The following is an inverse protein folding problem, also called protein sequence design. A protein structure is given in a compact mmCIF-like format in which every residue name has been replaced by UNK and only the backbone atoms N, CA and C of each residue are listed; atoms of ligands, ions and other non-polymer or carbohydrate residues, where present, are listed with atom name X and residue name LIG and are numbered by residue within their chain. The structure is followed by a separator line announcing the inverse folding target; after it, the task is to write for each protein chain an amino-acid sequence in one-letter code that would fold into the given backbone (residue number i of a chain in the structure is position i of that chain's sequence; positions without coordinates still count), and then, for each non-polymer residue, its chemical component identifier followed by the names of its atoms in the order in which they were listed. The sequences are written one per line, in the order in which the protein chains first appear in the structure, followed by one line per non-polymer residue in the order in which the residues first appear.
data_IF_239552961519
#
_entry.id   IF_239552961519
#
_cell.length_a   1.000
_cell.length_b   1.000
_cell.length_c   1.000
_cell.angle_alpha   90.00
_cell.angle_beta   90.00
_cell.angle_gamma   90.00
#
_symmetry.space_group_name_H-M   'P 1'
#
loop_
_entity.id
_entity.type
_entity.pdbx_description
1 polymer ?
#
# COMPACT_ATOMS: atom_id res chain seq x y z
N UNK A 1 15.22 -8.33 11.09
CA UNK A 1 13.60 -7.37 10.17
C UNK A 1 14.22 -6.01 10.87
N UNK A 2 13.95 -5.18 9.59
CA UNK A 2 15.05 -4.06 9.14
C UNK A 2 14.01 -3.27 9.61
N UNK A 3 14.58 -1.99 10.64
CA UNK A 3 14.26 -0.78 11.25
C UNK A 3 13.31 -0.16 10.40
N UNK A 4 13.36 0.23 9.12
CA UNK A 4 12.46 0.90 7.76
C UNK A 4 11.81 -0.32 7.49
N UNK A 5 11.08 -1.26 7.48
CA UNK A 5 10.17 -2.17 7.63
C UNK A 5 9.48 -2.10 8.71
N UNK A 6 9.61 -1.91 9.95
CA UNK A 6 8.85 -2.03 11.00
C UNK A 6 8.18 -0.45 10.92
N UNK A 7 8.67 0.32 10.94
CA UNK A 7 8.53 1.62 10.73
C UNK A 7 7.19 1.64 9.54
N UNK A 8 7.56 1.71 8.51
CA UNK A 8 6.97 1.62 7.07
C UNK A 8 5.43 0.75 7.46
N UNK A 9 5.39 0.06 7.82
CA UNK A 9 4.31 -0.85 8.15
C UNK A 9 3.46 -0.03 9.21
N UNK A 10 4.14 0.34 10.15
CA UNK A 10 3.55 1.37 11.30
C UNK A 10 2.91 2.39 10.82
N UNK A 11 3.85 3.20 9.87
CA UNK A 11 3.19 4.39 9.23
C UNK A 11 2.37 3.98 8.10
N UNK A 12 2.39 3.16 7.94
CA UNK A 12 0.88 2.81 7.04
C UNK A 12 0.00 1.98 7.16
N UNK A 13 -0.34 1.83 9.07
CA UNK A 13 -1.69 2.10 9.94
C UNK A 13 -2.22 2.61 9.89
N UNK A 14 -3.52 2.82 9.98
CA UNK A 14 -3.91 4.02 10.84
C UNK A 14 -4.31 4.11 12.23
N UNK A 15 -4.57 5.09 13.03
CA UNK A 15 -4.83 4.36 14.54
C UNK A 15 -5.78 4.21 14.74
N UNK A 16 -6.84 4.16 14.19
CA UNK A 16 -8.14 3.09 14.31
C UNK A 16 -7.47 1.53 13.99
N UNK A 17 -6.84 1.05 13.20
CA UNK A 17 -5.93 -0.13 13.08
C UNK A 17 -4.96 -0.90 14.07
N UNK A 18 -4.15 0.50 14.89
CA UNK A 18 -3.18 -0.09 16.11
C UNK A 18 -3.91 -0.31 16.93
N UNK A 19 -5.28 0.72 17.60
CA UNK A 19 -6.16 0.08 18.67
C UNK A 19 -6.60 -1.31 18.80
N UNK A 20 -7.65 -1.31 17.26
CA UNK A 20 -7.75 -2.97 16.76
C UNK A 20 -6.63 -4.07 17.34
N UNK A 21 -5.99 -3.73 16.80
CA UNK A 21 -4.76 -5.00 16.60
C UNK A 21 -3.92 -4.93 18.46
N UNK A 22 -4.55 -3.79 18.74
CA UNK A 22 -3.73 -3.50 20.46
C UNK A 22 -4.68 -4.52 21.20
N UNK A 23 -5.80 -4.58 21.02
CA UNK A 23 -6.72 -5.00 21.97
C UNK A 23 -6.78 -6.54 21.42
N UNK A 24 -6.49 -6.74 20.41
CA UNK A 24 -6.72 -8.37 19.60
C UNK A 24 -5.19 -9.19 20.36
N UNK A 25 -3.85 -8.42 20.27
CA UNK A 25 -2.86 -8.62 21.22
C UNK A 25 -2.92 -9.12 22.37
N UNK A 26 -3.98 -8.22 23.12
CA UNK A 26 -3.95 -7.89 24.97
C UNK A 26 -4.93 -9.29 24.84
N UNK A 27 -5.88 -9.38 24.31
CA UNK A 27 -6.80 -10.77 24.01
C UNK A 27 -6.25 -12.13 24.38
N UNK A 28 -5.20 -12.15 22.93
CA UNK A 28 -4.41 -13.26 22.40
C UNK A 28 -3.59 -13.43 24.08
N UNK A 29 -2.72 -12.11 24.67
CA UNK A 29 -1.78 -12.20 25.99
C UNK A 29 -2.67 -12.68 26.70
N UNK A 30 -3.96 -12.28 27.29
CA UNK A 30 -4.69 -12.60 28.38
C UNK A 30 -5.22 -13.93 28.70
N UNK A 31 -5.91 -14.74 27.13
CA UNK A 31 -6.30 -16.23 26.73
C UNK A 31 -4.77 -16.76 27.64
N UNK A 32 -3.24 -16.36 26.80
CA UNK A 32 -2.40 -17.40 27.54
C UNK A 32 -1.64 -17.54 28.94
N UNK A 33 -2.09 -16.12 29.31
CA UNK A 33 -1.89 -15.71 31.01
C UNK A 33 -2.44 -16.26 31.45
N UNK A 34 -4.08 -16.61 31.48
CA UNK A 34 -5.62 -17.48 32.25
C UNK A 34 -5.07 -18.86 31.95
N UNK A 35 -4.51 -19.64 30.70
CA UNK A 35 -4.24 -20.92 30.42
C UNK A 35 -3.02 -21.41 31.10
N UNK A 36 -2.34 -20.58 31.49
CA UNK A 36 -0.96 -20.87 32.06
C UNK A 36 -0.98 -21.10 33.43
N UNK A 37 -1.83 -19.91 34.19
CA UNK A 37 -2.40 -19.70 35.12
C UNK A 37 -3.53 -20.78 35.95
N UNK A 38 -4.57 -21.42 34.92
CA UNK A 38 -5.10 -22.42 35.33
C UNK A 38 -4.59 -23.63 35.36
N UNK A 39 -3.11 -23.89 34.70
CA UNK A 39 -2.75 -24.99 34.97
C UNK A 39 -1.39 -25.32 36.00
N UNK A 40 -1.14 -24.13 36.36
CA UNK A 40 -0.58 -24.03 37.45
C UNK A 40 -1.08 -24.45 38.50
N UNK A 41 -2.25 -23.74 38.84
CA UNK A 41 -3.21 -24.34 40.22
C UNK A 41 -3.85 -25.61 40.19
N UNK A 42 -3.72 -26.18 38.78
CA UNK A 42 -4.22 -27.44 38.72
C UNK A 42 -2.93 -28.74 39.27
N UNK A 43 -2.21 -28.24 38.86
CA UNK A 43 -0.79 -29.18 39.09
C UNK A 43 -0.27 -28.83 40.33
N UNK A 44 -0.26 -27.24 40.75
CA UNK A 44 -0.17 -27.15 41.98
C UNK A 44 -0.68 -28.00 43.53
N UNK A 45 -2.51 -28.32 42.98
CA UNK A 45 -3.11 -28.74 43.75
C UNK A 45 -2.76 -30.69 43.63
N UNK A 46 -2.11 -30.97 42.79
CA UNK A 46 -1.71 -32.10 42.44
C UNK A 46 0.00 -32.31 43.36
N UNK A 47 0.58 -31.47 43.95
CA UNK A 47 1.72 -31.37 44.50
C UNK A 47 2.93 -31.12 43.18
N UNK A 48 2.45 -30.97 42.08
CA UNK A 48 3.56 -31.26 40.90
C UNK A 48 4.24 -29.88 39.93
N UNK A 49 4.05 -28.53 40.93
CA UNK A 49 4.31 -26.82 40.81
C UNK A 49 5.18 -27.13 40.09
N UNK A 50 6.31 -27.52 40.48
CA UNK A 50 7.65 -27.00 40.39
C UNK A 50 7.65 -28.03 39.26
N UNK A 51 7.61 -29.25 39.11
CA UNK A 51 7.63 -29.92 37.78
C UNK A 51 7.04 -29.27 37.02
N UNK A 52 5.40 -28.71 36.82
CA UNK A 52 4.93 -27.98 35.81
C UNK A 52 6.14 -27.00 35.59
N UNK A 53 6.42 -26.23 36.21
CA UNK A 53 7.29 -25.21 35.87
C UNK A 53 8.40 -25.55 34.85
N UNK A 54 9.25 -26.34 35.24
CA UNK A 54 10.13 -27.48 34.48
C UNK A 54 9.84 -27.70 33.28
N UNK A 55 8.64 -28.90 33.02
CA UNK A 55 8.00 -28.83 31.95
C UNK A 55 7.75 -27.95 31.02
N UNK A 56 7.19 -26.94 31.39
CA UNK A 56 7.01 -25.52 30.40
C UNK A 56 8.46 -24.82 30.17
N UNK A 57 9.79 -24.74 30.94
CA UNK A 57 10.93 -24.52 30.76
C UNK A 57 11.70 -25.35 29.50
N UNK A 58 11.77 -26.79 29.84
CA UNK A 58 11.93 -27.47 28.75
C UNK A 58 10.94 -27.89 27.74
N UNK A 59 10.13 -27.41 27.20
CA UNK A 59 9.21 -27.32 26.24
C UNK A 59 9.90 -26.70 25.10
N UNK A 60 10.81 -25.51 25.32
CA UNK A 60 11.36 -24.48 24.57
C UNK A 60 13.00 -25.13 23.94
N UNK A 61 13.78 -25.94 24.41
CA UNK A 61 14.41 -27.01 23.76
C UNK A 61 14.19 -27.97 23.39
N UNK A 62 12.82 -28.43 23.43
CA UNK A 62 12.36 -29.71 22.78
C UNK A 62 11.10 -29.41 21.56
N UNK A 63 10.91 -28.05 21.80
CA UNK A 63 10.32 -27.44 20.44
C UNK A 63 11.95 -27.44 19.61
N UNK A 64 13.27 -26.27 19.33
CA UNK A 64 13.94 -26.16 19.31
C UNK A 64 14.40 -27.61 18.73
N UNK A 65 14.60 -28.77 19.33
CA UNK A 65 14.73 -30.06 18.76
C UNK A 65 14.19 -30.44 17.77
N UNK A 66 12.75 -30.44 17.99
CA UNK A 66 11.72 -31.23 17.16
C UNK A 66 11.58 -29.94 15.53
N UNK A 67 12.35 -29.22 15.51
CA UNK A 67 12.11 -27.84 14.82
C UNK A 67 13.45 -28.43 13.46
N UNK A 68 14.76 -28.95 14.74
CA UNK A 68 15.90 -29.22 13.95
C UNK A 68 15.93 -30.26 13.80
N UNK A 69 15.33 -31.39 14.11
CA UNK A 69 14.66 -32.76 12.83
C UNK A 69 14.02 -32.38 11.72
N UNK A 70 12.68 -31.72 11.68
CA UNK A 70 12.56 -31.54 10.49
C UNK A 70 13.21 -30.96 9.77
N UNK A 71 13.67 -29.67 9.95
CA UNK A 71 14.02 -28.33 9.19
C UNK A 71 15.49 -28.31 8.79
N UNK A 72 16.49 -29.17 9.04
CA UNK A 72 18.15 -29.18 8.88
C UNK A 72 18.05 -30.03 7.79
N UNK A 73 17.04 -31.77 7.84
CA UNK A 73 17.86 -32.65 6.83
C UNK A 73 16.74 -32.05 5.63
N UNK A 74 15.39 -31.43 5.61
CA UNK A 74 14.41 -30.81 4.81
C UNK A 74 15.74 -29.99 3.82
N UNK A 75 15.96 -29.29 4.84
CA UNK A 75 17.65 -28.13 3.80
C UNK A 75 18.40 -28.42 3.43
N UNK A 76 19.02 -29.69 3.28
CA UNK A 76 19.66 -30.92 3.20
C UNK A 76 19.21 -31.21 1.42
N UNK A 77 18.37 -31.39 1.39
CA UNK A 77 18.08 -31.54 -0.34
C UNK A 77 17.44 -30.55 -0.58
N UNK A 78 18.07 -30.89 -2.09
CA UNK A 78 17.37 -29.50 -3.18
C UNK A 78 16.41 -30.21 -3.88
N UNK A 79 15.54 -29.15 -5.07
CA UNK A 79 14.63 -29.57 -5.63
C UNK A 79 13.02 -29.85 -4.90
N UNK A 80 11.98 -30.74 -5.55
CA UNK A 80 10.55 -30.35 -5.33
C UNK A 80 10.75 -31.43 -4.06
N UNK A 81 11.68 -32.40 -4.52
CA UNK A 81 11.76 -33.40 -2.99
C UNK A 81 12.06 -33.05 -1.31
N UNK A 82 12.41 -31.97 -1.56
CA UNK A 82 12.73 -31.55 -0.32
C UNK A 82 11.68 -31.24 0.54
N UNK A 83 10.34 -30.41 -0.50
CA UNK A 83 8.83 -30.22 0.11
C UNK A 83 8.16 -31.41 0.05
N UNK A 84 8.78 -33.05 -0.19
CA UNK A 84 8.24 -33.74 0.12
C UNK A 84 8.42 -34.51 1.26
N UNK A 85 9.71 -34.49 1.82
CA UNK A 85 10.70 -35.14 2.84
C UNK A 85 10.19 -34.76 3.91
N UNK A 86 9.73 -32.77 3.80
CA UNK A 86 9.67 -31.79 4.93
C UNK A 86 8.14 -32.35 5.08
N UNK A 87 7.30 -32.36 4.71
CA UNK A 87 5.84 -32.85 4.60
C UNK A 87 5.58 -34.08 5.59
N UNK A 88 6.65 -35.42 5.07
CA UNK A 88 6.39 -36.44 5.74
C UNK A 88 7.06 -36.06 7.09
N UNK A 89 8.46 -35.76 7.27
CA UNK A 89 8.98 -35.23 8.50
C UNK A 89 8.05 -34.11 9.40
N UNK A 90 7.05 -33.36 8.99
CA UNK A 90 6.63 -32.38 9.93
C UNK A 90 5.35 -33.35 10.19
N UNK A 91 4.66 -34.50 9.75
CA UNK A 91 3.20 -35.10 9.59
C UNK A 91 3.55 -36.45 10.85
N UNK A 92 5.36 -37.05 10.91
CA UNK A 92 5.35 -37.98 11.79
C UNK A 92 6.76 -37.92 12.23
N UNK A 93 7.70 -37.21 12.21
CA UNK A 93 9.18 -36.94 13.09
C UNK A 93 8.71 -35.45 14.15
N UNK A 94 8.01 -34.90 13.74
CA UNK A 94 7.29 -33.81 14.53
C UNK A 94 6.99 -34.47 15.88
N UNK A 95 5.56 -34.82 15.22
CA UNK A 95 4.76 -35.76 16.42
C UNK A 95 5.68 -36.43 17.34
N UNK A 96 6.12 -37.30 17.06
CA UNK A 96 6.96 -38.21 17.67
C UNK A 96 8.31 -37.88 18.09
N UNK A 97 9.11 -36.59 17.83
CA UNK A 97 9.39 -36.17 18.92
C UNK A 97 9.18 -34.80 19.80
N UNK A 98 8.11 -34.17 19.46
CA UNK A 98 7.77 -33.47 20.18
C UNK A 98 6.73 -33.73 21.42
N UNK A 99 6.07 -35.08 21.39
CA UNK A 99 5.02 -35.53 22.16
C UNK A 99 5.88 -36.78 22.66
N UNK A 100 7.12 -37.36 22.50
CA UNK A 100 7.80 -38.52 22.94
C UNK A 100 8.61 -37.80 23.68
N UNK A 101 9.26 -36.93 23.57
CA UNK A 101 10.50 -36.08 24.53
C UNK A 101 9.42 -35.04 26.01
N UNK A 102 8.33 -34.74 25.45
CA UNK A 102 7.96 -34.16 26.51
C UNK A 102 7.37 -35.79 27.77
N UNK A 103 6.90 -36.89 26.97
CA UNK A 103 6.62 -37.80 27.95
C UNK A 103 8.04 -38.52 28.72
N UNK A 104 9.30 -37.98 28.27
CA UNK A 104 10.47 -38.53 28.78
C UNK A 104 10.77 -37.75 29.87
N UNK A 105 10.43 -36.07 29.39
CA UNK A 105 10.87 -35.34 30.36
C UNK A 105 9.92 -35.28 31.75
N UNK A 106 8.66 -35.87 31.61
CA UNK A 106 7.45 -36.14 32.25
C UNK A 106 7.80 -37.33 33.16
N UNK A 107 8.57 -37.95 33.09
CA UNK A 107 8.61 -39.23 33.56
C UNK A 107 9.89 -39.19 34.58
N UNK A 108 10.92 -37.98 33.87
CA UNK A 108 12.13 -37.77 34.99
C UNK A 108 11.49 -36.68 36.37
N UNK A 109 10.59 -35.92 36.22
CA UNK A 109 10.14 -35.15 37.24
C UNK A 109 9.76 -36.22 38.41
N UNK A 110 9.93 -35.70 39.58
CA UNK A 110 9.62 -35.75 40.79
C UNK A 110 8.85 -34.67 41.43
N UNK A 111 7.17 -34.71 41.92
CA UNK A 111 6.46 -36.28 41.62
C UNK A 111 6.30 -36.34 39.66
N UNK A 112 6.32 -37.67 39.16
CA UNK A 112 6.24 -38.07 37.97
C UNK A 112 5.22 -37.88 37.41
N UNK A 113 5.29 -36.97 36.19
CA UNK A 113 3.71 -36.66 35.38
C UNK A 113 3.52 -38.01 34.73
N UNK A 114 1.93 -37.85 34.37
CA UNK A 114 1.35 -39.09 34.15
C UNK A 114 1.57 -39.34 32.48
N UNK A 115 0.90 -39.62 31.69
CA UNK A 115 0.88 -40.14 30.19
C UNK A 115 0.12 -39.20 30.06
N UNK A 116 -1.45 -39.00 30.34
CA UNK A 116 -2.41 -38.10 30.05
C UNK A 116 -2.37 -36.50 30.59
N UNK A 117 -1.41 -36.35 31.52
CA UNK A 117 -0.66 -34.79 32.60
C UNK A 117 0.26 -34.19 31.04
N UNK A 118 1.42 -35.18 30.60
CA UNK A 118 2.54 -35.37 29.66
C UNK A 118 2.01 -34.89 28.03
N UNK A 119 1.03 -35.43 27.64
CA UNK A 119 0.08 -35.31 26.54
C UNK A 119 -0.70 -33.94 26.64
N UNK A 120 -1.32 -33.55 27.91
CA UNK A 120 -2.11 -32.27 28.06
C UNK A 120 -1.18 -30.93 27.77
N UNK A 121 -0.07 -31.16 28.79
CA UNK A 121 1.65 -30.06 28.72
C UNK A 121 1.70 -30.10 27.56
N UNK A 122 2.14 -31.13 26.53
CA UNK A 122 2.57 -30.81 25.17
C UNK A 122 1.56 -30.45 24.39
N UNK A 123 0.50 -30.66 24.37
CA UNK A 123 -0.80 -30.08 23.63
C UNK A 123 -0.81 -28.71 23.89
N UNK A 124 -1.14 -28.21 25.25
CA UNK A 124 -1.37 -26.58 25.46
C UNK A 124 0.01 -26.01 25.17
N UNK A 125 0.78 -26.39 25.05
CA UNK A 125 2.23 -25.97 24.53
C UNK A 125 2.53 -25.25 23.07
N UNK A 126 1.73 -26.60 22.27
CA UNK A 126 1.20 -25.99 20.92
C UNK A 126 0.24 -25.33 21.20
N UNK A 127 -0.87 -25.35 21.61
CA UNK A 127 -1.98 -24.11 21.35
C UNK A 127 -1.64 -22.90 21.41
N UNK A 128 -0.26 -22.73 22.43
CA UNK A 128 0.14 -21.34 22.60
C UNK A 128 0.90 -21.25 21.48
N UNK A 129 2.23 -22.12 21.05
CA UNK A 129 2.76 -21.45 19.50
C UNK A 129 1.32 -21.41 18.54
N UNK A 130 0.52 -22.08 18.17
CA UNK A 130 -0.39 -22.59 16.64
C UNK A 130 -1.23 -21.43 17.14
N UNK A 131 -1.99 -21.45 18.08
CA UNK A 131 -3.43 -20.29 17.71
C UNK A 131 -3.06 -18.75 18.20
N UNK A 132 -2.06 -18.45 18.58
CA UNK A 132 -1.74 -16.81 18.33
C UNK A 132 -1.58 -16.77 16.75
N UNK A 133 -1.10 -17.03 15.73
CA UNK A 133 -0.87 -16.50 14.25
C UNK A 133 -1.73 -17.10 13.64
N UNK A 134 -2.85 -18.50 14.10
CA UNK A 134 -4.14 -18.11 13.54
C UNK A 134 -5.16 -17.65 13.32
N UNK A 135 -5.56 -17.03 15.03
CA UNK A 135 -5.82 -15.85 15.34
C UNK A 135 -5.75 -14.68 14.48
N UNK A 136 -4.18 -14.38 14.55
CA UNK A 136 -4.20 -12.93 14.21
C UNK A 136 -4.20 -12.91 12.51
N UNK A 137 -4.20 -14.00 11.65
CA UNK A 137 -4.70 -14.29 10.32
C UNK A 137 -5.84 -14.24 10.28
N UNK A 138 -7.28 -14.75 11.18
CA UNK A 138 -8.45 -14.37 11.38
C UNK A 138 -8.93 -12.93 11.32
N UNK A 139 -8.16 -12.80 12.13
CA UNK A 139 -8.60 -10.60 12.23
C UNK A 139 -8.27 -10.41 11.44
N UNK A 140 -7.07 -10.75 10.57
CA UNK A 140 -6.49 -9.63 9.37
C UNK A 140 -7.74 -9.22 8.56
N UNK A 141 -8.51 -9.59 8.05
CA UNK A 141 -9.12 -9.54 7.30
C UNK A 141 -10.47 -8.09 7.74
N UNK A 142 -11.04 -9.15 8.80
CA UNK A 142 -12.01 -8.09 9.52
C UNK A 142 -11.26 -6.86 9.84
N UNK A 143 -10.48 -6.51 10.84
CA UNK A 143 -9.32 -5.10 11.39
C UNK A 143 -10.08 -4.19 9.78
N UNK A 144 -8.90 -4.57 8.47
CA UNK A 144 -8.70 -4.17 7.42
C UNK A 144 -10.01 -3.82 7.21
N UNK A 145 -11.06 -4.49 6.95
CA UNK A 145 -12.50 -3.78 6.34
C UNK A 145 -12.86 -2.98 7.58
N UNK A 146 -12.64 -3.06 8.56
CA UNK A 146 -13.23 -1.71 9.86
C UNK A 146 -12.39 -1.20 9.79
N UNK A 147 -10.89 -0.72 10.09
CA UNK A 147 -10.03 0.01 9.48
C UNK A 147 -10.81 1.02 8.91
N UNK A 148 -10.68 0.70 7.24
CA UNK A 148 -10.98 1.46 6.46
C UNK A 148 -12.37 1.59 6.83
N UNK A 149 -13.49 0.90 6.85
CA UNK A 149 -14.88 1.20 7.03
C UNK A 149 -14.65 2.95 7.83
N UNK A 150 -14.17 3.01 9.23
CA UNK A 150 -14.17 3.89 9.77
C UNK A 150 -13.44 5.34 9.36
N UNK A 151 -12.41 4.88 8.43
CA UNK A 151 -11.42 5.81 7.84
C UNK A 151 -12.90 6.86 6.42
N UNK A 152 -13.28 5.75 5.98
CA UNK A 152 -14.15 5.82 4.71
C UNK A 152 -15.20 7.16 5.41
N UNK A 153 -16.01 6.55 6.45
CA UNK A 153 -16.60 7.34 7.72
C UNK A 153 -16.15 8.64 7.99
N UNK A 154 -15.15 8.72 8.59
CA UNK A 154 -14.15 9.89 8.64
C UNK A 154 -14.47 10.57 7.66
N UNK A 155 -13.79 9.96 6.08
CA UNK A 155 -13.84 11.40 4.97
C UNK A 155 -15.74 12.05 4.95
N UNK A 156 -16.63 11.09 5.16
CA UNK A 156 -17.94 11.15 4.37
C UNK A 156 -18.46 12.12 5.85
N UNK A 157 -18.49 12.03 7.03
CA UNK A 157 -18.68 12.68 7.66
C UNK A 157 -17.87 13.87 8.20
N UNK A 158 -16.85 14.34 6.83
CA UNK A 158 -15.93 15.73 7.45
C UNK A 158 -16.56 17.09 7.13
N UNK A 159 -15.93 18.03 7.74
CA UNK A 159 -17.05 19.15 7.96
C UNK A 159 -16.81 20.26 7.04
N UNK A 160 -17.68 20.47 5.71
CA UNK A 160 -17.54 21.60 4.76
C UNK A 160 -17.53 22.83 5.26
N UNK A 161 -16.47 23.37 4.49
CA UNK A 161 -15.71 24.39 4.78
C UNK A 161 -15.62 24.62 3.20
N UNK A 162 -15.43 26.72 3.08
CA UNK A 162 -14.79 26.83 1.85
C UNK A 162 -13.45 26.01 1.43
N UNK A 163 -13.53 25.71 0.25
CA UNK A 163 -11.98 25.12 -0.27
C UNK A 163 -11.28 26.79 -0.31
N UNK A 164 -9.50 25.96 0.88
CA UNK A 164 -8.48 26.66 0.66
C UNK A 164 -7.80 27.20 -0.27
N UNK A 165 -7.79 26.42 -1.38
CA UNK A 165 -7.17 26.16 -2.61
C UNK A 165 -7.49 28.02 -3.37
N UNK A 166 -6.19 28.52 -3.85
CA UNK A 166 -6.61 29.94 -4.94
C UNK A 166 -6.60 28.66 -6.39
N UNK A 167 -7.66 28.75 -6.77
CA UNK A 167 -8.19 28.33 -8.36
C UNK A 167 -7.22 29.55 -9.56
N UNK A 168 -6.43 29.15 -10.27
CA UNK A 168 -5.53 29.86 -10.79
C UNK A 168 -6.55 29.90 -12.18
N UNK A 169 -6.62 31.27 -13.74
CA UNK A 169 -7.32 31.00 -14.43
C UNK A 169 -6.95 29.53 -15.04
N UNK A 170 -8.28 29.12 -15.85
CA UNK A 170 -8.22 27.95 -16.40
C UNK A 170 -7.11 28.28 -17.88
N UNK A 171 -6.54 28.00 -18.60
CA UNK A 171 -5.76 27.51 -20.12
C UNK A 171 -6.45 26.60 -20.77
N UNK A 172 -6.74 26.89 -21.89
CA UNK A 172 -6.56 26.16 -23.26
C UNK A 172 -5.31 26.20 -24.11
N UNK A 173 -5.04 24.80 -24.26
CA UNK A 173 -3.84 24.62 -25.20
C UNK A 173 -4.76 23.58 -26.83
N UNK A 174 -3.94 24.16 -27.72
CA UNK A 174 -3.52 22.88 -28.73
C UNK A 174 -2.39 22.19 -28.94
N UNK A 175 -3.03 20.71 -29.15
CA UNK A 175 -2.03 19.71 -29.18
C UNK A 175 -1.83 19.14 -31.46
N UNK A 176 -1.12 20.41 -31.33
CA UNK A 176 -1.10 20.61 -33.06
C UNK A 176 -2.81 19.53 -33.45
N UNK A 177 -2.86 18.87 -34.76
CA UNK A 177 -3.90 18.36 -34.93
C UNK A 177 -4.62 17.78 -34.38
N UNK A 178 -3.73 17.10 -33.38
CA UNK A 178 -4.66 15.75 -32.70
C UNK A 178 -6.03 16.16 -31.94
N UNK A 179 -5.57 17.67 -31.17
CA UNK A 179 -7.11 17.90 -29.91
C UNK A 179 -6.66 19.11 -29.52
N UNK A 180 -7.42 19.72 -28.06
CA UNK A 180 -7.37 20.62 -27.40
C UNK A 180 -7.72 19.99 -26.10
N UNK A 181 -7.25 20.52 -24.94
CA UNK A 181 -7.09 20.51 -23.43
C UNK A 181 -7.38 21.70 -22.92
N UNK A 182 -8.33 21.61 -21.65
CA UNK A 182 -8.31 22.54 -20.62
C UNK A 182 -7.19 21.91 -20.01
N UNK A 183 -6.45 23.07 -19.05
CA UNK A 183 -6.26 22.99 -17.70
C UNK A 183 -6.10 24.09 -17.07
N UNK A 184 -5.93 23.44 -15.25
CA UNK A 184 -6.15 24.63 -14.26
C UNK A 184 -5.23 23.94 -13.38
N UNK A 185 -4.83 25.11 -12.48
CA UNK A 185 -4.00 24.52 -11.39
C UNK A 185 -4.85 25.43 -9.86
N UNK A 186 -4.51 24.43 -8.78
CA UNK A 186 -5.16 24.52 -7.72
C UNK A 186 -4.19 24.86 -6.62
N UNK A 187 -3.57 26.00 -6.00
CA UNK A 187 -2.66 25.62 -5.07
C UNK A 187 -3.02 26.28 -3.77
N UNK A 188 -2.61 25.24 -2.93
CA UNK A 188 -2.76 25.19 -1.68
C UNK A 188 -1.91 26.44 -0.61
N UNK A 189 -2.93 26.88 -0.10
CA UNK A 189 -1.79 27.84 1.13
C UNK A 189 -0.83 27.05 1.78
N UNK A 190 0.05 27.57 2.59
CA UNK A 190 0.81 27.16 3.77
C UNK A 190 0.14 26.09 4.94
N UNK A 191 0.04 25.39 5.26
CA UNK A 191 -0.16 24.62 6.38
C UNK A 191 -1.75 23.56 6.29
N UNK A 192 -2.00 23.49 4.59
CA UNK A 192 -3.00 22.76 4.59
C UNK A 192 -2.55 21.74 4.20
N UNK A 193 -3.29 19.89 3.85
CA UNK A 193 -2.60 19.05 3.79
C UNK A 193 -3.53 17.84 3.47
N UNK A 194 -3.58 18.03 2.22
CA UNK A 194 -4.72 17.16 1.00
C UNK A 194 -4.63 15.72 1.91
N UNK A 195 -5.42 15.00 2.41
CA UNK A 195 -5.80 13.40 2.70
C UNK A 195 -6.21 12.75 1.50
N UNK A 196 -7.53 13.26 0.57
CA UNK A 196 -8.04 11.87 -0.26
C UNK A 196 -8.94 13.84 -1.06
N UNK A 197 -8.75 12.81 -2.71
CA UNK A 197 -10.00 13.63 -3.46
C UNK A 197 -10.51 12.79 -3.97
N UNK A 198 -12.05 12.37 -3.99
CA UNK A 198 -13.28 11.63 -4.68
C UNK A 198 -13.56 12.76 -5.82
N UNK A 199 -13.80 12.29 -6.76
CA UNK A 199 -14.69 12.60 -8.53
C UNK A 199 -15.98 11.93 -8.24
N UNK A 200 -16.79 12.53 -8.81
CA UNK A 200 -18.40 12.03 -8.60
C UNK A 200 -18.72 11.31 -9.81
N UNK A 201 -19.01 10.22 -9.98
CA UNK A 201 -19.51 9.22 -11.26
C UNK A 201 -21.23 8.77 -10.58
N UNK A 202 -22.00 9.28 -11.75
CA UNK A 202 -23.34 9.63 -11.22
C UNK A 202 -23.94 10.17 -9.98
N UNK A 203 -24.18 9.05 -9.02
CA UNK A 203 -24.30 9.54 -7.78
C UNK A 203 -23.88 9.22 -6.76
N UNK A 204 -22.55 8.61 -7.15
CA UNK A 204 -21.45 7.77 -6.38
C UNK A 204 -20.28 8.69 -6.33
N UNK A 205 -19.46 9.15 -5.07
CA UNK A 205 -18.27 9.76 -4.82
C UNK A 205 -17.44 8.41 -4.74
N UNK A 206 -15.57 8.68 -5.46
CA UNK A 206 -14.84 7.85 -5.99
C UNK A 206 -13.44 8.01 -5.31
N UNK A 207 -12.81 7.71 -4.99
CA UNK A 207 -11.73 7.96 -4.75
C UNK A 207 -10.63 7.97 -5.94
N UNK A 208 -10.19 9.27 -6.46
CA UNK A 208 -9.24 9.63 -7.44
C UNK A 208 -7.44 8.26 -7.48
N UNK A 209 -7.62 8.40 -6.20
CA UNK A 209 -6.07 7.65 -6.13
C UNK A 209 -6.58 6.12 -6.79
N UNK A 210 -7.87 5.72 -6.98
CA UNK A 210 -8.30 3.93 -7.10
C UNK A 210 -8.05 4.29 -8.85
N UNK A 211 -8.46 5.44 -8.84
CA UNK A 211 -8.83 5.09 -10.74
C UNK A 211 -7.88 5.18 -11.89
N UNK A 212 -8.28 4.75 -12.80
CA UNK A 212 -7.33 4.94 -13.62
C UNK A 212 -7.71 5.90 -14.88
N UNK A 213 -6.91 6.78 -15.42
CA UNK A 213 -7.05 7.87 -16.43
C UNK A 213 -7.52 8.99 -15.75
N UNK A 214 -7.23 9.37 -14.57
CA UNK A 214 -8.01 10.66 -13.21
C UNK A 214 -7.85 12.15 -13.96
N UNK A 215 -7.74 12.34 -14.88
CA UNK A 215 -7.63 14.32 -15.55
C UNK A 215 -7.00 14.95 -14.15
N UNK A 216 -6.56 14.47 -13.11
CA UNK A 216 -5.92 15.48 -12.20
C UNK A 216 -4.43 14.74 -11.74
N UNK A 217 -3.75 15.59 -11.47
CA UNK A 217 -2.18 15.35 -10.48
C UNK A 217 -2.04 16.27 -9.60
N UNK A 218 -1.14 15.53 -8.25
CA UNK A 218 -1.04 16.54 -7.46
C UNK A 218 0.71 16.66 -6.99
N UNK A 219 0.93 17.97 -7.00
CA UNK A 219 2.39 18.28 -6.59
C UNK A 219 2.17 18.77 -5.29
N UNK A 220 2.76 18.28 -4.31
CA UNK A 220 2.89 18.18 -2.71
C UNK A 220 1.07 18.89 -2.04
N UNK A 221 0.88 19.99 -1.83
CA UNK A 221 -0.47 19.81 -1.80
C UNK A 221 -1.30 20.92 -3.04
N UNK A 222 -0.84 21.10 -4.30
CA UNK A 222 -1.24 21.35 -4.99
C UNK A 222 -1.87 20.47 -6.34
N UNK A 223 -2.84 20.77 -6.72
CA UNK A 223 -3.90 20.21 -7.54
C UNK A 223 -3.80 20.61 -8.97
N UNK A 224 -3.14 20.10 -10.08
CA UNK A 224 -3.29 20.15 -11.48
C UNK A 224 -4.24 19.28 -12.25
N UNK A 225 -5.18 19.62 -13.04
CA UNK A 225 -6.40 19.26 -13.59
C UNK A 225 -6.09 19.60 -15.31
N UNK A 226 -6.02 18.35 -16.05
CA UNK A 226 -5.81 18.75 -17.55
C UNK A 226 -7.17 17.54 -18.19
N UNK A 227 -8.45 18.10 -19.17
CA UNK A 227 -9.21 17.34 -19.56
C UNK A 227 -8.98 17.80 -21.01
N UNK A 228 -9.98 17.04 -21.86
CA UNK A 228 -10.25 17.36 -23.31
C UNK A 228 -11.11 18.21 -23.16
N UNK A 229 -11.13 19.00 -24.44
CA UNK A 229 -12.35 19.86 -24.44
C UNK A 229 -13.63 19.15 -25.23
N UNK A 230 -14.29 19.50 -24.64
CA UNK A 230 -16.05 18.41 -24.70
C UNK A 230 -15.84 17.65 -24.03
N UNK A 231 -15.15 17.48 -23.33
CA UNK A 231 -14.94 16.29 -22.11
C UNK A 231 -15.79 16.89 -20.90
N UNK A 232 -16.99 16.72 -20.24
CA UNK A 232 -17.48 17.46 -19.01
C UNK A 232 -16.35 16.68 -18.07
N UNK A 233 -15.83 17.73 -17.15
CA UNK A 233 -15.74 17.69 -15.84
C UNK A 233 -16.15 17.36 -14.86
N UNK A 234 -15.55 15.84 -14.04
CA UNK A 234 -16.66 15.60 -12.96
C UNK A 234 -16.27 16.58 -12.11
N UNK A 235 -17.49 16.78 -10.67
CA UNK A 235 -17.20 17.62 -9.79
C UNK A 235 -15.82 16.77 -8.95
N UNK A 236 -15.05 17.43 -8.15
CA UNK A 236 -14.40 17.11 -6.96
C UNK A 236 -14.59 17.13 -5.89
N UNK A 237 -14.37 16.47 -4.91
CA UNK A 237 -14.68 16.71 -3.18
C UNK A 237 -13.19 16.67 -2.90
N UNK A 238 -12.66 17.16 -2.22
CA UNK A 238 -11.25 17.45 -1.50
C UNK A 238 -11.56 17.73 -0.17
N UNK A 239 -10.74 16.64 0.42
CA UNK A 239 -10.18 16.38 1.80
C UNK A 239 -8.99 16.79 2.37
N UNK A 240 -9.05 17.32 3.10
CA UNK A 240 -7.91 17.79 4.17
C UNK A 240 -8.03 18.06 5.26
N UNK A 241 -6.46 18.03 5.61
CA UNK A 241 -6.26 18.51 7.25
C UNK A 241 -5.98 20.39 7.17
N UNK A 242 -6.54 21.10 8.16
CA UNK A 242 -6.01 22.55 8.65
C UNK A 242 -4.65 22.10 10.02
N UNK A 243 -4.39 23.05 10.11
CA UNK A 243 -3.17 22.89 10.70
C UNK A 243 -3.18 22.49 12.29
N UNK A 244 -4.72 22.74 12.80
CA UNK A 244 -4.57 22.33 13.77
C UNK A 244 -5.46 20.83 14.04
N UNK A 245 -5.05 19.82 13.08
CA UNK A 245 -5.55 18.37 12.55
C UNK A 245 -6.68 18.24 12.39
N UNK A 246 -7.88 19.36 12.12
CA UNK A 246 -9.17 18.86 11.86
C UNK A 246 -9.47 18.94 10.26
N UNK A 247 -10.11 17.81 10.09
CA UNK A 247 -10.34 17.13 8.81
C UNK A 247 -11.48 17.81 7.92
N UNK A 248 -11.84 18.99 6.93
CA UNK A 248 -12.79 19.11 6.34
C UNK A 248 -12.33 18.54 4.84
N UNK A 249 -13.56 18.89 3.85
CA UNK A 249 -14.30 18.90 2.69
C UNK A 249 -15.02 20.01 2.10
N UNK A 250 -14.40 20.26 0.63
CA UNK A 250 -15.17 21.30 -0.31
C UNK A 250 -15.19 20.53 -1.59
N UNK A 251 -16.61 20.38 -1.73
CA UNK A 251 -16.50 20.64 -3.76
C UNK A 251 -16.12 21.56 -4.39
N UNK A 252 -15.62 21.24 -5.26
CA UNK A 252 -15.04 21.93 -6.36
C UNK A 252 -15.30 21.84 -7.65
N UNK A 253 -16.00 22.69 -8.57
CA UNK A 253 -16.45 22.62 -9.94
C UNK A 253 -16.16 24.05 -10.62
N UNK A 254 -15.37 23.18 -11.93
CA UNK A 254 -15.35 24.60 -13.12
C UNK A 254 -16.43 24.98 -13.66
N UNK A 255 -16.07 26.72 -13.54
CA UNK A 255 -17.18 27.01 -14.06
C UNK A 255 -17.07 27.04 -15.72
N UNK A 256 -18.06 26.45 -16.05
CA UNK A 256 -17.81 25.77 -17.62
C UNK A 256 -18.93 27.03 -18.76
N UNK A 257 -18.98 28.23 -18.01
CA UNK A 257 -19.60 29.46 -18.86
C UNK A 257 -18.71 30.13 -19.46
N UNK A 258 -17.26 29.91 -19.18
CA UNK A 258 -16.52 30.79 -19.22
C UNK A 258 -15.43 29.78 -20.51
N UNK A 259 -15.03 28.48 -20.68
CA UNK A 259 -14.45 27.71 -21.36
C UNK A 259 -14.10 28.20 -22.80
N UNK A 260 -15.43 28.29 -23.32
CA UNK A 260 -15.75 28.30 -24.81
C UNK A 260 -14.51 29.65 -25.15
N UNK A 261 -14.72 30.74 -24.71
CA UNK A 261 -14.05 31.66 -24.97
C UNK A 261 -12.92 31.91 -24.75
N UNK A 262 -12.00 31.20 -24.21
CA UNK A 262 -10.31 31.36 -23.74
C UNK A 262 -9.86 30.57 -25.03
N UNK A 263 -8.75 31.73 -25.44
CA UNK A 263 -7.74 31.98 -26.09
C UNK A 263 -7.08 30.76 -26.38
N UNK A 264 -7.11 29.77 -27.27
CA UNK A 264 -6.06 28.35 -27.55
C UNK A 264 -4.51 28.78 -27.76
N UNK A 265 -3.24 28.09 -27.03
CA UNK A 265 -2.25 28.43 -27.02
C UNK A 265 -1.79 27.36 -27.75
N UNK A 266 -0.68 27.44 -28.18
CA UNK A 266 0.13 26.41 -28.99
C UNK A 266 0.99 25.10 -27.75
N UNK A 267 0.65 24.16 -27.62
CA UNK A 267 1.21 23.59 -26.75
C UNK A 267 2.44 23.09 -27.10
N UNK A 268 3.39 23.34 -26.60
CA UNK A 268 5.16 23.27 -26.80
C UNK A 268 6.00 22.89 -25.58
N UNK A 269 6.66 21.63 -25.94
CA UNK A 269 7.67 20.90 -25.39
C UNK A 269 8.64 20.99 -25.26
N UNK A 270 9.57 21.52 -24.38
CA UNK A 270 10.93 22.41 -24.38
C UNK A 270 11.34 21.06 -24.04
N UNK A 271 12.81 20.50 -24.78
CA UNK A 271 13.62 19.30 -24.66
C UNK A 271 15.07 19.49 -23.98
N UNK A 272 14.87 18.74 -23.28
CA UNK A 272 16.86 18.79 -22.47
C UNK A 272 17.02 17.43 -22.60
N UNK A 273 18.49 17.81 -22.45
CA UNK A 273 18.94 15.91 -22.86
C UNK A 273 18.36 14.89 -21.76
N UNK A 274 18.29 15.53 -20.86
CA UNK A 274 18.12 14.48 -19.20
C UNK A 274 16.27 14.33 -18.82
N UNK A 275 15.97 15.54 -20.09
CA UNK A 275 14.36 15.17 -19.59
C UNK A 275 13.47 16.46 -20.49
N UNK A 276 11.81 16.94 -19.78
CA UNK A 276 11.57 17.66 -20.34
C UNK A 276 11.14 18.82 -19.78
N UNK A 277 10.49 19.86 -20.79
CA UNK A 277 9.56 21.09 -19.58
C UNK A 277 8.26 21.34 -20.60
N UNK A 278 7.47 20.64 -19.70
CA UNK A 278 5.88 20.90 -20.45
C UNK A 278 5.05 22.25 -19.92
N UNK A 279 4.68 22.82 -20.72
CA UNK A 279 4.41 24.28 -20.79
C UNK A 279 3.29 24.28 -19.39
N UNK A 280 2.53 23.28 -19.02
CA UNK A 280 1.78 22.83 -17.64
C UNK A 280 2.31 21.72 -17.02
N UNK A 281 1.87 21.23 -15.94
CA UNK A 281 1.44 20.28 -15.35
C UNK A 281 0.65 19.18 -16.17
N UNK A 282 1.39 17.87 -16.05
CA UNK A 282 0.38 17.29 -16.27
C UNK A 282 0.64 15.81 -15.96
N UNK A 283 -0.93 14.82 -15.31
CA UNK A 283 -0.21 13.33 -15.25
C UNK A 283 0.23 12.43 -15.63
N UNK A 284 1.01 11.45 -14.97
CA UNK A 284 1.94 10.76 -15.45
C UNK A 284 1.62 9.67 -16.76
N UNK A 285 0.46 9.52 -16.54
CA UNK A 285 -0.18 8.17 -17.28
C UNK A 285 -1.13 8.34 -18.51
N UNK A 286 -1.09 10.11 -18.48
CA UNK A 286 -1.17 10.72 -20.60
C UNK A 286 0.33 10.97 -20.78
N UNK A 287 1.13 10.77 -20.01
CA UNK A 287 2.93 10.95 -20.84
C UNK A 287 3.50 9.73 -20.81
N UNK A 288 3.66 9.85 -22.14
CA UNK A 288 4.63 8.56 -22.56
C UNK A 288 5.92 9.36 -23.01
N UNK A 289 7.62 8.64 -22.91
CA UNK A 289 8.59 9.57 -23.44
C UNK A 289 9.21 8.35 -24.34
N UNK A 290 9.54 9.38 -25.65
CA UNK A 290 10.09 8.37 -26.55
C UNK A 290 11.61 8.49 -26.26
N UNK A 291 12.45 7.58 -26.77
CA UNK A 291 13.88 7.54 -26.81
C UNK A 291 14.36 6.84 -28.05
N UNK A 292 15.65 6.81 -28.76
CA UNK A 292 16.05 6.15 -29.64
C UNK A 292 16.66 5.33 -28.99
N UNK A 293 17.01 4.09 -29.59
CA UNK A 293 17.23 2.55 -29.47
C UNK A 293 18.49 2.57 -30.24
N UNK A 294 17.86 2.84 -31.41
CA UNK A 294 18.64 2.33 -33.22
C UNK A 294 17.89 3.34 -33.85
N UNK A 295 19.17 4.11 -34.86
CA UNK A 295 18.89 5.68 -35.55
C UNK A 295 17.26 5.20 -36.04
N UNK A 296 16.90 6.18 -35.79
CA UNK A 296 15.19 6.34 -36.31
C UNK A 296 13.97 5.61 -35.56
N UNK A 297 14.24 4.67 -35.04
CA UNK A 297 13.70 4.02 -34.36
C UNK A 297 13.14 4.57 -32.71
N UNK A 298 12.05 5.05 -32.74
CA UNK A 298 11.84 5.69 -31.32
C UNK A 298 11.13 4.16 -30.50
N UNK A 299 11.26 4.49 -28.96
CA UNK A 299 11.11 3.54 -27.96
C UNK A 299 9.92 4.28 -27.07
N UNK A 300 9.24 3.87 -27.30
CA UNK A 300 8.53 4.60 -26.04
C UNK A 300 7.95 3.55 -24.55
N UNK A 301 8.36 4.70 -23.97
CA UNK A 301 7.70 4.12 -22.12
C UNK A 301 6.75 5.22 -21.51
N UNK A 302 5.67 4.61 -21.07
CA UNK A 302 4.23 5.23 -20.03
C UNK A 302 5.31 5.26 -18.49
N UNK A 303 4.42 6.75 -18.37
CA UNK A 303 5.16 6.96 -16.56
C UNK A 303 4.24 6.33 -15.71
N UNK A 304 3.60 5.23 -16.15
CA UNK A 304 2.35 4.56 -15.10
C UNK A 304 3.73 3.94 -13.80
N UNK A 305 4.57 4.07 -14.49
CA UNK A 305 5.67 3.40 -12.98
C UNK A 305 6.58 4.37 -12.59
N UNK A 306 6.83 4.51 -11.19
CA UNK A 306 7.99 5.11 -10.50
C UNK A 306 8.95 4.74 -11.24
N UNK A 307 10.03 5.84 -11.28
CA UNK A 307 11.39 6.33 -11.31
C UNK A 307 12.01 6.08 -10.06
N UNK A 308 13.52 5.66 -9.91
CA UNK A 308 13.68 5.99 -8.48
C UNK A 308 13.72 6.89 -7.92
N UNK A 309 13.69 7.93 -6.91
CA UNK A 309 13.26 8.98 -6.07
C UNK A 309 11.82 9.94 -6.34
N UNK A 310 11.34 8.96 -7.25
CA UNK A 310 9.23 9.51 -7.15
C UNK A 310 8.67 8.84 -6.41
N UNK A 311 7.44 9.36 -6.09
CA UNK A 311 6.58 9.14 -5.11
C UNK A 311 4.93 8.63 -6.06
N UNK A 312 3.96 8.11 -5.75
CA UNK A 312 2.59 8.11 -5.75
C UNK A 312 1.82 9.62 -5.64
N UNK A 313 2.59 9.90 -4.56
CA UNK A 313 1.83 11.20 -4.14
C UNK A 313 2.00 12.57 -4.87
N UNK A 314 3.52 12.78 -5.50
CA UNK A 314 3.70 13.66 -6.33
C UNK A 314 3.65 13.06 -7.67
N UNK A 315 2.49 12.64 -8.50
CA UNK A 315 2.27 11.88 -9.61
C UNK A 315 1.99 13.00 -10.91
N UNK A 316 2.47 14.38 -10.72
CA UNK A 316 2.62 15.37 -11.87
C UNK A 316 4.02 15.21 -12.91
N UNK A 317 4.30 15.32 -13.71
CA UNK A 317 4.86 15.66 -14.58
C UNK A 317 5.25 16.81 -15.13
N UNK A 318 6.13 17.86 -14.08
CA UNK A 318 5.87 19.14 -14.26
C UNK A 318 6.79 19.85 -14.93
N UNK A 319 7.27 21.08 -15.22
CA UNK A 319 8.51 21.80 -15.82
C UNK A 319 9.57 21.09 -14.91
N UNK A 320 10.72 20.84 -15.06
CA UNK A 320 12.04 20.38 -14.68
C UNK A 320 11.61 19.09 -14.72
N UNK A 321 11.41 17.85 -15.32
CA UNK A 321 10.84 16.47 -15.07
C UNK A 321 12.07 15.62 -15.91
N UNK A 322 12.88 15.08 -15.15
CA UNK A 322 13.96 14.20 -15.34
C UNK A 322 13.84 12.93 -15.49
N UNK A 323 14.43 12.45 -16.68
CA UNK A 323 14.44 10.60 -16.42
C UNK A 323 16.12 10.07 -15.93
N UNK A 324 15.22 8.91 -14.83
CA UNK A 324 16.53 8.73 -14.03
C UNK A 324 17.79 7.70 -14.77
N UNK A 325 17.46 7.04 -15.70
CA UNK A 325 18.77 6.49 -16.64
C UNK A 325 18.80 6.74 -17.45
N UNK A 326 18.78 8.16 -17.76
CA UNK A 326 18.94 8.81 -19.31
C UNK A 326 20.33 9.02 -19.34
N UNK A 327 21.08 8.81 -18.94
CA UNK A 327 23.16 8.35 -19.38
C UNK A 327 22.97 6.93 -19.91
N UNK A 328 22.39 5.93 -19.99
CA UNK A 328 22.21 4.61 -20.04
C UNK A 328 21.59 4.51 -21.53
N UNK A 329 20.02 5.07 -21.01
CA UNK A 329 19.00 4.77 -22.33
C UNK A 329 19.27 6.27 -23.06
N UNK A 330 20.23 7.18 -23.36
CA UNK A 330 19.70 8.17 -24.14
C UNK A 330 19.38 9.64 -24.30
N UNK A 331 19.11 10.45 -25.13
CA UNK A 331 17.93 11.46 -24.63
C UNK A 331 16.75 11.62 -24.86
N UNK A 332 15.75 12.03 -24.16
CA UNK A 332 14.88 12.38 -25.17
C UNK A 332 14.32 12.88 -25.91
N UNK A 333 13.51 12.12 -27.43
CA UNK A 333 13.49 12.52 -28.40
C UNK A 333 12.40 12.47 -28.89
N UNK A 334 11.55 11.76 -28.36
CA UNK A 334 9.57 12.22 -28.63
C UNK A 334 9.14 12.32 -27.15
N UNK A 335 7.72 12.85 -27.37
CA UNK A 335 6.83 12.66 -26.12
C UNK A 335 5.64 12.52 -26.60
N UNK A 336 4.45 11.50 -26.03
CA UNK A 336 2.94 11.27 -26.59
C UNK A 336 2.57 11.46 -25.15
N UNK A 337 1.05 12.48 -25.64
CA UNK A 337 0.21 12.62 -24.90
C UNK A 337 -1.19 12.00 -25.15
N UNK A 338 -1.71 11.35 -24.40
CA UNK A 338 -2.70 9.97 -24.42
C UNK A 338 -3.72 10.55 -23.53
N UNK A 339 -5.09 10.76 -24.25
CA UNK A 339 -6.08 10.94 -23.64
C UNK A 339 -7.12 10.44 -23.59
N UNK A 340 -7.79 9.99 -22.50
CA UNK A 340 -9.21 9.04 -22.86
C UNK A 340 -10.10 9.82 -22.77
N UNK A 341 -10.90 10.34 -23.10
CA UNK A 341 -12.20 10.91 -22.75
C UNK A 341 -13.33 10.60 -22.64
N UNK A 342 -14.01 10.46 -22.11
CA UNK A 342 -15.23 9.61 -21.47
C UNK A 342 -16.31 9.42 -22.95
N UNK A 343 -16.81 8.21 -22.85
CA UNK A 343 -17.75 7.67 -24.00
C UNK A 343 -18.67 8.36 -24.22
N UNK A 344 -19.04 9.12 -25.72
CA UNK A 344 -18.74 8.14 -26.52
C UNK A 344 -17.25 8.39 -27.14
N UNK A 345 -16.64 9.44 -27.01
CA UNK A 345 -15.70 10.20 -27.48
C UNK A 345 -14.43 8.77 -27.88
N UNK A 346 -13.99 9.03 -28.62
CA UNK A 346 -12.66 8.06 -28.81
C UNK A 346 -11.43 8.17 -28.09
N UNK A 347 -10.98 7.66 -27.44
CA UNK A 347 -9.09 8.07 -27.13
C UNK A 347 -8.31 8.31 -28.41
N UNK A 348 -7.76 9.63 -27.99
CA UNK A 348 -6.51 10.47 -28.71
C UNK A 348 -4.94 10.34 -28.36
N UNK A 349 -4.58 10.69 -28.89
CA UNK A 349 -2.81 11.51 -28.41
C UNK A 349 -2.64 12.43 -29.70
N UNK A 350 -1.52 13.05 -29.22
CA UNK A 350 -0.64 14.02 -29.48
C UNK A 350 1.01 13.35 -29.74
N UNK A 351 1.68 13.59 -30.65
CA UNK A 351 3.01 12.84 -31.10
C UNK A 351 4.01 14.13 -31.07
N UNK A 352 4.52 14.52 -30.42
CA UNK A 352 5.84 15.57 -30.34
C UNK A 352 7.23 14.87 -30.57
N UNK A 353 8.05 15.35 -31.22
CA UNK A 353 9.11 15.04 -31.77
C UNK A 353 10.31 16.06 -31.76
N UNK A 354 11.22 15.98 -30.93
CA UNK A 354 12.91 16.57 -30.50
C UNK A 354 12.96 17.15 -32.70
N UNK A 355 12.92 18.16 -33.01
CA UNK A 355 13.56 18.23 -34.65
C UNK A 355 15.21 18.28 -34.55
N UNK A 356 15.83 17.65 -35.18
CA UNK A 356 17.18 17.62 -34.99
C UNK A 356 17.86 16.94 -34.51
N UNK A 357 17.45 15.92 -34.07
CA UNK A 357 18.72 14.40 -34.09
C UNK A 357 18.91 13.57 -35.17
#
# INVERSE_FOLDING_TARGET
MNRSTLQGFIDAQTLPGLLLWSIVLLLILAGIVWLLRTEKRQYDARGKGRGWLWMRLLALPILALTAAAVVLPARSIAGPEALAYFYLALFTLAPLSWFGLHRLAGALQSPRFTRAECFGLALSGLAILIVPPLLLGMAQGPIYTLSHQLQESGFDHAAQAPLPHTALPVQRFRLGAAGEIFTQSLEAPPGVRIERIDTRSGDHWSNTATQTHAYLCRQGENLHLAWSVGSPLAPLRIHWRTADGTLQQAEYRIDASQLASLPAQDFTVNWRDDGIDLPVPLMRDVVQLGWERAPGALHYRSLDRLQPGENFVDDCVMRGYRRAAWQQEGAISGVILRFHPTPPAAAWQAEFRRTGI
#
